data_IF_333495313809
#
_entry.id   IF_333495313809
#
_cell.length_a   1.000
_cell.length_b   1.000
_cell.length_c   1.000
_cell.angle_alpha   90.00
_cell.angle_beta   90.00
_cell.angle_gamma   90.00
#
_symmetry.space_group_name_H-M   'P 1'
#
loop_
_entity.id
_entity.type
_entity.pdbx_description
1 polymer ?
#
# COMPACT_ATOMS: atom_id res chain seq x y z
N UNK A 1 -12.42 -7.56 1.89
CA UNK A 1 -13.66 -7.34 2.62
C UNK A 1 -12.86 -6.13 3.16
N UNK A 2 -13.39 -4.58 3.00
CA UNK A 2 -12.59 -3.35 3.71
C UNK A 2 -13.82 -3.38 5.06
N UNK A 3 -12.62 -3.10 6.05
CA UNK A 3 -12.96 -3.19 7.46
C UNK A 3 -13.54 -1.93 7.31
N UNK A 4 -13.36 -0.63 7.16
CA UNK A 4 -13.76 0.82 7.12
C UNK A 4 -13.78 1.15 5.70
N UNK A 5 -14.93 2.20 5.24
CA UNK A 5 -14.73 2.86 3.86
C UNK A 5 -15.17 4.54 3.95
N UNK A 6 -14.89 5.42 3.58
CA UNK A 6 -15.62 6.36 3.64
C UNK A 6 -15.40 7.43 2.25
N UNK A 7 -16.80 7.79 1.59
CA UNK A 7 -16.41 8.11 0.48
C UNK A 7 -17.54 9.71 0.43
N UNK A 8 -16.58 10.64 -0.08
CA UNK A 8 -17.09 11.71 -0.33
C UNK A 8 -17.16 12.72 -1.15
N UNK A 9 -17.35 13.75 -2.18
CA UNK A 9 -17.10 14.51 -3.09
C UNK A 9 -16.60 15.76 -3.10
N UNK A 10 -15.77 16.23 -3.66
CA UNK A 10 -14.94 17.82 -3.68
C UNK A 10 -14.12 17.52 -5.02
N UNK A 11 -14.23 18.94 -5.20
CA UNK A 11 -14.10 19.56 -6.60
C UNK A 11 -13.94 18.59 -7.43
N UNK A 12 -15.58 17.92 -7.70
CA UNK A 12 -16.09 17.40 -8.62
C UNK A 12 -15.30 15.89 -8.72
N UNK A 13 -14.83 15.78 -7.92
CA UNK A 13 -13.89 14.49 -8.04
C UNK A 13 -14.81 13.36 -7.03
N UNK A 14 -14.47 12.25 -6.72
CA UNK A 14 -15.00 11.42 -5.79
C UNK A 14 -13.84 10.67 -4.69
N UNK A 15 -14.00 10.94 -3.84
CA UNK A 15 -13.51 10.68 -3.02
C UNK A 15 -13.25 9.03 -2.23
N UNK A 16 -12.42 8.31 -2.19
CA UNK A 16 -12.50 7.02 -1.07
C UNK A 16 -11.58 7.01 -0.19
N UNK A 17 -11.61 7.18 1.06
CA UNK A 17 -10.60 6.49 2.22
C UNK A 17 -11.43 5.17 2.51
N UNK A 18 -10.10 4.42 2.56
CA UNK A 18 -10.45 3.12 3.06
C UNK A 18 -9.48 2.32 4.02
N UNK A 19 -9.99 1.21 4.68
CA UNK A 19 -8.78 0.60 5.38
C UNK A 19 -8.80 -0.86 5.47
N UNK A 20 -7.77 -1.59 5.61
CA UNK A 20 -7.79 -3.00 5.13
C UNK A 20 -6.52 -3.45 6.18
N UNK A 21 -6.12 -4.33 6.58
CA UNK A 21 -5.43 -5.32 7.83
C UNK A 21 -4.33 -4.13 8.07
N UNK A 22 -4.73 -2.76 8.95
CA UNK A 22 -3.72 -1.61 9.56
C UNK A 22 -3.28 -1.35 8.40
N UNK A 23 -3.73 -0.97 7.08
CA UNK A 23 -3.12 -0.20 5.76
C UNK A 23 -4.43 1.13 5.70
N UNK A 24 -4.01 2.45 4.83
CA UNK A 24 -5.35 3.19 5.15
C UNK A 24 -5.17 3.58 3.42
N UNK A 25 -5.76 3.29 2.44
CA UNK A 25 -5.78 4.20 1.00
C UNK A 25 -6.72 5.19 0.81
N UNK A 26 -6.11 6.02 -0.16
CA UNK A 26 -7.11 7.05 -0.29
C UNK A 26 -7.06 6.94 -1.95
N UNK A 27 -8.56 6.88 -2.71
CA UNK A 27 -8.25 6.95 -4.50
C UNK A 27 -9.20 7.93 -4.53
N UNK A 28 -9.02 8.77 -5.44
CA UNK A 28 -9.63 9.65 -6.50
C UNK A 28 -9.86 8.95 -7.72
N UNK A 29 -11.77 9.11 -7.80
CA UNK A 29 -12.26 8.36 -9.35
C UNK A 29 -11.62 7.03 -9.43
N UNK A 30 -11.15 6.10 -8.22
CA UNK A 30 -10.96 4.96 -8.10
C UNK A 30 -9.38 4.83 -8.57
N UNK A 31 -8.98 5.88 -8.83
CA UNK A 31 -7.20 6.27 -9.02
C UNK A 31 -6.70 6.07 -7.63
N UNK A 32 -5.70 5.13 -7.50
CA UNK A 32 -4.92 5.74 -6.03
C UNK A 32 -3.77 6.41 -6.00
N UNK A 33 -4.43 7.89 -4.97
CA UNK A 33 -3.80 8.63 -4.77
C UNK A 33 -2.01 8.74 -3.42
N UNK A 34 -2.53 7.65 -2.24
CA UNK A 34 -2.04 7.54 -1.19
C UNK A 34 -2.52 6.41 -0.33
N UNK A 35 -0.97 5.87 0.11
CA UNK A 35 -1.50 4.50 0.62
C UNK A 35 -0.49 4.65 1.99
N UNK A 36 -0.79 4.09 3.17
CA UNK A 36 -0.17 4.23 4.65
C UNK A 36 -0.80 3.56 5.32
N UNK A 37 0.40 2.88 6.41
CA UNK A 37 0.09 2.16 7.36
C UNK A 37 -1.49 3.15 8.18
N UNK A 38 -2.22 3.02 8.81
CA UNK A 38 -3.24 3.24 9.51
C UNK A 38 -2.98 3.72 10.96
N UNK A 39 -1.32 2.95 11.46
CA UNK A 39 -1.19 3.48 12.79
C UNK A 39 0.15 4.07 12.33
N UNK A 40 -0.06 5.18 12.91
CA UNK A 40 1.52 6.46 12.33
C UNK A 40 1.88 6.51 13.47
N UNK A 41 2.96 6.06 14.38
CA UNK A 41 4.00 5.85 15.31
C UNK A 41 4.90 6.57 15.38
N UNK A 42 5.71 6.21 14.32
CA UNK A 42 7.31 6.65 13.62
C UNK A 42 6.95 8.37 13.89
N UNK A 43 8.15 8.88 14.39
CA UNK A 43 7.81 10.71 14.07
C UNK A 43 8.34 11.09 13.03
N UNK A 44 9.44 10.00 11.83
CA UNK A 44 9.72 10.17 10.94
C UNK A 44 8.31 10.08 9.74
N UNK A 45 7.25 8.98 9.98
CA UNK A 45 6.35 9.01 9.18
C UNK A 45 5.62 10.64 9.56
N UNK A 46 5.38 10.92 10.53
CA UNK A 46 4.47 12.24 11.33
C UNK A 46 5.95 13.65 10.55
N UNK A 47 6.25 13.31 10.26
CA UNK A 47 7.69 13.95 9.68
C UNK A 47 7.64 14.63 8.44
N UNK A 48 6.70 12.99 7.91
CA UNK A 48 6.52 13.44 6.19
C UNK A 48 5.19 14.20 6.39
N UNK A 49 4.38 14.34 7.35
CA UNK A 49 3.20 14.85 6.91
C UNK A 49 2.16 13.81 7.41
N UNK A 50 2.45 12.22 7.28
CA UNK A 50 1.64 10.98 7.51
C UNK A 50 0.93 11.32 8.94
N UNK A 51 -0.46 11.22 8.74
CA UNK A 51 -1.81 11.39 10.02
C UNK A 51 -2.29 10.24 10.53
N UNK A 52 -2.51 9.74 11.59
CA UNK A 52 -3.22 8.73 12.27
C UNK A 52 -4.45 8.94 11.53
N UNK A 53 -5.69 7.52 11.83
CA UNK A 53 -6.62 7.90 11.61
C UNK A 53 -8.09 8.42 12.11
N UNK A 54 -7.33 8.71 13.85
CA UNK A 54 -7.80 9.46 14.10
C UNK A 54 -7.85 10.91 14.16
N UNK A 55 -6.59 11.43 13.28
CA UNK A 55 -6.19 12.75 13.22
C UNK A 55 -6.54 13.01 11.83
N UNK A 56 -7.08 11.74 10.81
CA UNK A 56 -7.52 12.35 9.37
C UNK A 56 -8.95 12.30 9.39
N UNK A 57 -9.64 11.55 10.81
CA UNK A 57 -11.08 11.86 10.41
C UNK A 57 -11.44 13.37 11.08
N UNK A 58 -10.63 13.81 12.26
CA UNK A 58 -11.15 14.93 12.08
C UNK A 58 -11.04 16.46 11.23
N UNK A 59 -10.18 16.48 10.48
CA UNK A 59 -10.36 16.90 8.88
C UNK A 59 -9.56 16.55 8.03
N UNK A 60 -10.51 15.08 7.01
CA UNK A 60 -10.24 14.49 6.12
C UNK A 60 -9.67 15.76 4.54
N UNK A 61 -10.72 16.66 4.59
CA UNK A 61 -10.30 17.42 3.60
C UNK A 61 -9.09 17.58 3.43
N UNK A 62 -8.61 18.25 4.08
CA UNK A 62 -7.21 18.82 4.39
C UNK A 62 -5.87 18.18 4.48
N UNK A 63 -6.39 16.57 4.85
CA UNK A 63 -5.56 15.37 4.43
C UNK A 63 -5.35 15.06 3.03
N UNK A 64 -6.46 14.98 2.47
CA UNK A 64 -6.78 14.96 1.09
C UNK A 64 -5.71 15.76 0.24
N UNK A 65 -6.14 17.76 0.56
CA UNK A 65 -5.58 18.15 0.02
C UNK A 65 -3.96 18.60 0.35
N UNK A 66 -3.27 17.94 1.20
CA UNK A 66 -2.04 17.32 1.95
C UNK A 66 -1.56 16.48 0.56
N UNK A 67 -2.02 15.17 0.25
CA UNK A 67 -1.88 13.92 -0.26
C UNK A 67 -1.56 14.31 -1.78
N UNK A 68 -2.73 14.97 -2.29
CA UNK A 68 -2.73 15.77 -3.86
C UNK A 68 -1.30 16.71 -4.14
N UNK A 69 -1.50 17.13 -2.99
CA UNK A 69 0.03 18.50 -3.16
C UNK A 69 1.09 17.97 -3.09
N UNK A 70 0.97 17.05 -2.38
CA UNK A 70 3.04 16.37 -2.10
C UNK A 70 3.29 15.01 -2.79
N UNK A 71 1.97 14.28 -3.50
CA UNK A 71 1.98 13.24 -4.07
C UNK A 71 3.09 11.95 -3.13
N UNK A 72 3.06 12.30 -1.96
CA UNK A 72 4.21 11.47 -0.97
C UNK A 72 4.28 9.76 -1.26
N UNK A 73 3.44 9.42 -1.68
CA UNK A 73 3.31 8.21 -1.85
C UNK A 73 3.96 7.70 -3.04
N UNK A 74 4.83 7.11 -3.60
CA UNK A 74 5.81 6.16 -4.66
C UNK A 74 5.46 5.04 -5.22
N UNK A 75 5.11 4.40 -4.23
CA UNK A 75 4.83 2.85 -4.90
C UNK A 75 4.93 1.91 -3.16
N UNK A 76 4.77 0.54 -3.19
CA UNK A 76 4.69 -0.71 -2.33
C UNK A 76 5.08 -1.40 -3.08
N UNK A 77 5.81 -2.21 -1.71
CA UNK A 77 6.38 -3.50 -2.28
C UNK A 77 6.09 -4.46 -1.28
N UNK A 78 6.10 -6.13 -1.56
CA UNK A 78 5.84 -6.79 -0.43
C UNK A 78 7.23 -7.45 -0.24
N UNK A 79 7.61 -7.89 0.69
CA UNK A 79 8.68 -9.00 1.20
C UNK A 79 8.18 -10.08 2.06
N UNK A 80 9.13 -11.48 1.40
CA UNK A 80 8.84 -12.29 2.56
C UNK A 80 10.56 -12.74 2.71
N UNK A 81 10.78 -13.26 4.47
CA UNK A 81 11.60 -13.42 4.71
C UNK A 81 11.72 -14.78 5.36
N UNK A 82 12.63 -15.31 4.81
CA UNK A 82 12.03 -17.34 5.32
C UNK A 82 13.09 -17.93 6.33
N UNK A 83 12.85 -18.24 7.22
CA UNK A 83 13.41 -18.55 8.22
C UNK A 83 13.43 -19.90 8.86
N UNK A 84 14.01 -20.83 9.40
CA UNK A 84 14.06 -22.43 9.16
C UNK A 84 12.74 -22.79 9.61
N UNK A 85 11.88 -22.15 10.45
CA UNK A 85 10.53 -22.45 11.35
C UNK A 85 9.42 -21.53 10.94
N UNK A 86 9.85 -20.08 10.38
CA UNK A 86 8.97 -19.03 10.24
C UNK A 86 9.70 -18.53 8.74
N UNK A 87 8.34 -18.05 7.67
CA UNK A 87 8.22 -16.79 7.09
C UNK A 87 7.72 -15.54 7.53
N UNK A 88 8.57 -14.87 7.58
CA UNK A 88 8.09 -13.39 7.77
C UNK A 88 8.11 -12.43 6.82
N UNK A 89 6.54 -11.74 6.95
CA UNK A 89 5.88 -11.12 5.48
C UNK A 89 6.08 -9.71 5.82
N UNK A 90 6.74 -9.20 4.88
CA UNK A 90 7.04 -7.30 5.17
C UNK A 90 6.32 -6.76 3.73
N UNK A 91 6.12 -5.62 4.11
CA UNK A 91 5.50 -5.05 3.38
C UNK A 91 6.67 -3.22 3.23
N UNK A 92 7.15 -2.69 2.14
CA UNK A 92 7.94 -1.82 2.20
C UNK A 92 6.72 -0.94 1.60
N UNK A 93 6.26 0.74 2.15
CA UNK A 93 6.00 1.78 1.29
C UNK A 93 7.38 2.72 0.94
N UNK A 94 7.07 3.53 -0.11
CA UNK A 94 7.94 4.17 -0.49
C UNK A 94 7.38 5.36 -0.54
N UNK A 95 7.89 6.51 0.36
CA UNK A 95 7.57 7.85 0.20
C UNK A 95 8.97 8.78 -0.58
N UNK A 96 8.00 10.27 -1.13
CA UNK A 96 8.99 11.52 -1.26
C UNK A 96 9.02 12.02 -0.11
N UNK A 97 9.90 12.58 0.24
CA UNK A 97 9.74 14.09 1.45
C UNK A 97 9.58 15.53 0.55
N UNK A 98 9.15 16.24 1.20
CA UNK A 98 8.93 17.77 0.74
C UNK A 98 10.24 18.16 -0.12
N UNK A 99 11.30 17.67 0.06
CA UNK A 99 12.46 18.32 -0.78
C UNK A 99 12.69 17.30 -1.88
N UNK A 100 12.00 16.32 -2.18
CA UNK A 100 12.05 15.35 -3.15
C UNK A 100 13.48 13.91 -2.73
N UNK A 101 13.17 13.95 -1.80
CA UNK A 101 14.07 12.92 -0.94
C UNK A 101 13.62 11.73 -1.07
N UNK A 102 14.10 10.65 -1.87
CA UNK A 102 13.23 9.19 -1.53
C UNK A 102 13.42 8.67 0.12
N UNK A 103 12.52 8.06 0.26
CA UNK A 103 12.77 7.32 1.62
C UNK A 103 11.54 5.94 1.35
N UNK A 104 11.42 5.26 2.34
CA UNK A 104 10.55 4.04 2.28
C UNK A 104 10.79 3.52 3.91
N UNK A 105 9.72 2.73 4.38
CA UNK A 105 9.20 2.31 5.84
C UNK A 105 8.95 1.17 5.57
N UNK A 106 9.96 -0.24 6.00
CA UNK A 106 9.55 -0.91 5.99
C UNK A 106 8.81 -1.54 7.52
N UNK A 107 7.65 -2.47 7.45
CA UNK A 107 6.88 -3.16 8.31
C UNK A 107 7.03 -4.58 8.47
N UNK A 108 7.20 -5.29 9.56
CA UNK A 108 6.42 -6.32 9.67
C UNK A 108 5.22 -6.59 9.35
N UNK A 109 3.82 -7.18 8.84
CA UNK A 109 2.55 -7.53 8.35
C UNK A 109 1.79 -8.71 9.22
N UNK A 110 2.58 -9.70 8.54
CA UNK A 110 2.38 -10.71 8.87
C UNK A 110 3.76 -12.10 9.51
N UNK A 111 3.31 -13.20 9.54
CA UNK A 111 3.74 -14.63 9.85
C UNK A 111 3.20 -15.74 9.65
N UNK A 112 3.98 -16.69 8.63
CA UNK A 112 3.60 -17.98 8.92
C UNK A 112 4.05 -19.00 9.12
N UNK A 113 3.65 -19.90 10.14
CA UNK A 113 4.47 -20.96 10.91
C UNK A 113 4.76 -22.34 9.99
N UNK A 114 5.38 -22.59 10.38
CA UNK A 114 5.90 -24.08 9.80
C UNK A 114 6.12 -23.74 8.10
N UNK A 115 7.21 -24.50 8.01
CA UNK A 115 7.95 -25.31 6.76
C UNK A 115 8.45 -24.51 5.52
N UNK A 116 9.57 -24.47 5.35
CA UNK A 116 10.29 -24.75 3.88
C UNK A 116 9.19 -25.17 2.49
N UNK A 117 8.75 -23.89 1.98
CA UNK A 117 8.78 -24.12 0.55
C UNK A 117 7.99 -22.51 -0.13
N UNK A 118 8.81 -21.91 -0.39
CA UNK A 118 8.24 -20.48 -0.57
C UNK A 118 7.47 -20.14 -1.83
N UNK A 119 5.89 -20.72 -1.47
CA UNK A 119 4.85 -20.66 -2.10
C UNK A 119 3.87 -19.73 -1.16
N UNK A 120 3.67 -19.96 0.11
CA UNK A 120 2.90 -19.46 0.87
C UNK A 120 3.01 -17.94 1.52
N UNK A 121 3.88 -17.35 1.49
CA UNK A 121 4.24 -16.20 1.83
C UNK A 121 3.73 -15.49 0.59
N UNK A 122 4.31 -15.93 -0.96
CA UNK A 122 3.79 -15.15 -1.42
C UNK A 122 2.08 -15.28 -2.09
N UNK A 123 1.76 -16.52 -2.09
CA UNK A 123 0.08 -16.49 -1.83
C UNK A 123 -0.91 -15.91 -0.52
N UNK A 124 0.07 -15.98 0.41
CA UNK A 124 -0.80 -15.00 1.30
C UNK A 124 -1.11 -13.38 1.12
N UNK A 125 0.33 -13.10 0.18
CA UNK A 125 0.64 -11.15 -0.22
C UNK A 125 -0.65 -11.21 -1.17
N UNK A 126 -0.80 -12.07 -2.37
CA UNK A 126 -1.72 -12.26 -3.49
C UNK A 126 -2.95 -12.45 -2.91
N UNK A 127 -3.68 -13.54 -1.84
CA UNK A 127 -4.95 -13.33 -1.23
C UNK A 127 -5.50 -12.70 -0.62
N UNK A 128 -4.53 -12.23 0.22
CA UNK A 128 -4.67 -11.10 1.43
C UNK A 128 -4.47 -8.88 1.08
N UNK A 129 -3.35 -8.85 0.55
CA UNK A 129 -3.09 -8.01 0.26
C UNK A 129 -3.04 -7.28 -0.94
N UNK A 130 -2.65 -7.73 -1.96
CA UNK A 130 -2.76 -7.45 -3.46
C UNK A 130 -4.66 -6.60 -3.97
N UNK A 131 -5.92 -7.54 -3.53
CA UNK A 131 -6.91 -6.72 -3.63
C UNK A 131 -6.99 -5.66 -3.49
N UNK A 132 -6.36 -4.42 -2.18
CA UNK A 132 -6.37 -3.68 -1.52
C UNK A 132 -5.54 -2.46 -2.52
N UNK A 133 -3.75 -3.40 -2.78
CA UNK A 133 -3.12 -2.38 -3.49
C UNK A 133 -3.48 -1.87 -5.16
N UNK A 134 -4.07 -3.16 -5.31
CA UNK A 134 -4.74 -2.56 -6.94
C UNK A 134 -5.83 -2.09 -6.83
N UNK A 135 -5.78 -1.23 -8.14
CA UNK A 135 -7.81 -0.50 -8.55
C UNK A 135 -8.18 -0.99 -8.49
N UNK A 136 -9.37 -1.20 -8.25
CA UNK A 136 -10.64 -2.59 -8.43
C UNK A 136 -10.86 -2.24 -9.71
N UNK A 137 -10.67 -3.17 -10.60
CA UNK A 137 -10.80 -3.42 -11.99
C UNK A 137 -12.74 -2.90 -11.86
N UNK A 138 -12.54 -1.46 -12.73
CA UNK A 138 -14.08 -1.25 -12.80
C UNK A 138 -14.83 -2.61 -13.89
N UNK A 139 -15.77 -2.76 -13.13
CA UNK A 139 -17.15 -3.72 -13.39
C UNK A 139 -16.81 -4.74 -14.21
N UNK A 140 -16.89 -5.84 -13.42
CA UNK A 140 -16.45 -7.25 -14.42
C UNK A 140 -18.05 -7.93 -14.41
N UNK A 141 -18.89 -7.50 -15.28
CA UNK A 141 -20.31 -8.74 -15.11
C UNK A 141 -19.09 -9.59 -15.72
N UNK A 142 -19.72 -11.17 -15.13
CA UNK A 142 -19.30 -12.27 -15.18
C UNK A 142 -19.19 -12.52 -16.67
N UNK A 143 -17.85 -12.60 -17.60
CA UNK A 143 -17.68 -13.32 -18.71
C UNK A 143 -16.65 -13.46 -19.03
N UNK A 144 -15.75 -14.53 -18.86
CA UNK A 144 -14.68 -15.38 -19.67
C UNK A 144 -14.08 -14.48 -20.82
N UNK A 145 -12.85 -14.07 -20.67
CA UNK A 145 -11.74 -14.24 -21.55
C UNK A 145 -10.93 -13.06 -21.12
N UNK A 146 -9.46 -12.99 -21.37
CA UNK A 146 -8.16 -12.70 -22.02
C UNK A 146 -7.43 -11.39 -21.14
N UNK A 147 -7.28 -11.17 -19.97
CA UNK A 147 -6.16 -10.55 -19.43
C UNK A 147 -5.23 -11.26 -19.86
N UNK A 148 -3.93 -10.06 -19.91
CA UNK A 148 -2.78 -10.87 -20.43
C UNK A 148 -2.28 -11.34 -19.10
N UNK A 149 -1.87 -12.56 -19.26
CA UNK A 149 -0.62 -12.94 -17.43
C UNK A 149 0.47 -13.05 -17.75
N UNK A 150 0.65 -11.47 -16.85
CA UNK A 150 2.53 -10.89 -16.54
C UNK A 150 2.55 -12.46 -15.77
N UNK A 151 3.56 -13.29 -16.02
CA UNK A 151 3.88 -14.25 -15.15
C UNK A 151 4.73 -13.14 -14.10
N UNK A 152 4.33 -14.04 -12.60
CA UNK A 152 5.09 -13.59 -11.34
C UNK A 152 6.66 -12.70 -11.43
N UNK A 153 7.18 -13.22 -12.05
CA UNK A 153 9.16 -12.27 -12.22
C UNK A 153 8.46 -11.38 -13.09
N UNK A 154 7.58 -11.07 -14.34
CA UNK A 154 7.12 -10.02 -15.00
C UNK A 154 6.94 -8.93 -14.19
N UNK A 155 6.10 -8.90 -12.96
CA UNK A 155 5.24 -8.22 -12.04
C UNK A 155 6.42 -8.09 -11.05
N UNK A 156 6.96 -8.62 -10.48
CA UNK A 156 8.01 -8.33 -9.57
C UNK A 156 9.43 -7.21 -10.27
N UNK A 157 9.53 -7.73 -11.89
CA UNK A 157 10.54 -6.95 -12.36
C UNK A 157 9.93 -5.42 -12.83
N UNK A 158 8.35 -5.30 -13.17
CA UNK A 158 7.89 -4.18 -13.47
C UNK A 158 8.00 -3.11 -12.24
N UNK A 159 7.61 -3.97 -10.45
CA UNK A 159 7.71 -3.36 -9.55
C UNK A 159 9.56 -2.58 -9.53
N UNK A 160 10.35 -3.86 -9.71
CA UNK A 160 11.49 -3.63 -9.29
C UNK A 160 12.74 -2.78 -9.94
N UNK A 161 12.23 -2.54 -11.34
CA UNK A 161 12.77 -1.98 -12.73
C UNK A 161 13.59 -0.31 -12.27
N UNK A 162 12.75 0.24 -11.37
CA UNK A 162 13.08 1.50 -10.56
C UNK A 162 13.60 1.18 -9.59
N UNK A 163 14.80 0.90 -9.18
CA UNK A 163 15.82 2.01 -8.03
C UNK A 163 17.21 1.82 -7.83
N UNK A 164 17.73 2.23 -7.75
CA UNK A 164 18.77 2.60 -6.07
C UNK A 164 18.38 3.93 -5.07
N UNK A 165 18.33 2.58 -4.25
CA UNK A 165 17.45 3.82 -3.23
C UNK A 165 17.97 3.41 -1.23
N UNK A 166 18.41 3.98 -0.90
CA UNK A 166 18.70 4.18 1.40
C UNK A 166 17.87 3.31 1.89
N UNK A 167 18.16 2.29 2.60
CA UNK A 167 17.46 1.62 3.61
C UNK A 167 17.26 2.59 4.96
N UNK A 168 16.02 2.79 5.07
CA UNK A 168 16.24 3.13 6.64
C UNK A 168 15.14 1.96 7.46
N UNK A 169 16.23 1.17 7.92
CA UNK A 169 15.48 0.01 9.22
C UNK A 169 14.94 1.07 10.22
N UNK A 170 13.89 0.42 10.97
CA UNK A 170 13.57 0.34 12.54
C UNK A 170 14.37 -0.01 13.91
#
# INVERSE_FOLDING_TARGET
>A
MKEMFIRFNKNDSVYELSTYEGFLKITRDDEIIHIQFANVNSQRLKDLGLKSMNDIAGNISEYIDLCEKMQMYKGISFESDEWERQTKIHVKIKYSSQDGELGYYKCQIDSIQGNMRGFHGDRLIEEKYSPFVEEPSDNEPETTSGKPKFTMQQLVDHLNAENKIPVYDL
#
